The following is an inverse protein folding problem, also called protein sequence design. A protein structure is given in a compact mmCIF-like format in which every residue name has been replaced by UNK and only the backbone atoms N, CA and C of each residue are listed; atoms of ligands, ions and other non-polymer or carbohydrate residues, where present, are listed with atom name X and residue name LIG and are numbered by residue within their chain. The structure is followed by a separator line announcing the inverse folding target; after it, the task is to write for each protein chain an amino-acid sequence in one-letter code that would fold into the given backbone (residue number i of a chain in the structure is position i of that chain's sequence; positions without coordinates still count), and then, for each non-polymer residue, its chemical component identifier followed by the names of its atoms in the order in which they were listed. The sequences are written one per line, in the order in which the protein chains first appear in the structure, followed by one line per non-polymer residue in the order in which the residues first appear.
data_IF_805533737292
#
_entry.id   IF_805533737292
#
_cell.length_a   1.000
_cell.length_b   1.000
_cell.length_c   1.000
_cell.angle_alpha   90.00
_cell.angle_beta   90.00
_cell.angle_gamma   90.00
#
_symmetry.space_group_name_H-M   'P 1'
#
loop_
_entity.id
_entity.type
_entity.pdbx_description
1 polymer ?
#
# COMPACT_ATOMS: atom_id res chain seq x y z
N UNK A 1 24.21 6.22 7.84
CA UNK A 1 24.48 4.77 7.88
C UNK A 1 22.76 4.23 7.75
N UNK A 2 22.49 4.40 5.71
CA UNK A 2 21.44 3.27 5.56
C UNK A 2 21.85 2.00 5.69
N UNK A 3 20.73 1.42 6.86
CA UNK A 3 20.93 0.45 6.37
C UNK A 3 19.74 -0.17 5.48
N UNK A 4 20.72 -0.69 4.14
CA UNK A 4 19.79 -1.53 2.63
C UNK A 4 19.21 -2.61 3.19
N UNK A 5 18.13 -2.77 3.84
CA UNK A 5 17.53 -3.66 3.98
C UNK A 5 17.86 -4.54 2.70
N UNK A 6 18.38 -6.06 2.27
CA UNK A 6 18.22 -7.07 1.64
C UNK A 6 17.07 -6.91 0.53
N UNK A 7 16.61 -6.50 -0.43
CA UNK A 7 15.52 -6.61 -1.39
C UNK A 7 14.51 -7.69 -1.04
N UNK A 8 14.85 -8.80 -0.46
CA UNK A 8 14.47 -10.02 0.27
C UNK A 8 13.23 -9.23 1.60
N UNK A 9 14.28 -8.97 2.02
CA UNK A 9 13.61 -8.45 3.69
C UNK A 9 12.12 -7.31 3.40
N UNK A 10 12.58 -6.15 2.00
CA UNK A 10 11.64 -6.01 1.73
C UNK A 10 10.53 -6.33 1.07
N UNK A 11 10.68 -7.19 0.60
CA UNK A 11 9.50 -7.91 -0.13
C UNK A 11 8.68 -8.64 0.86
N UNK A 12 9.43 -9.34 1.82
CA UNK A 12 9.07 -9.71 2.95
C UNK A 12 7.76 -8.96 3.26
N UNK A 13 8.33 -7.84 3.90
CA UNK A 13 7.77 -6.90 4.32
C UNK A 13 6.47 -6.22 3.85
N UNK A 14 7.10 -5.87 2.27
CA UNK A 14 5.24 -6.10 1.87
C UNK A 14 4.82 -7.23 1.72
N UNK A 15 4.76 -8.37 1.38
CA UNK A 15 3.64 -9.69 1.82
C UNK A 15 3.11 -9.31 2.95
N UNK A 16 4.17 -9.22 4.03
CA UNK A 16 3.06 -9.06 5.82
C UNK A 16 2.72 -7.35 5.66
N UNK A 17 2.68 -6.47 5.60
CA UNK A 17 1.80 -5.22 5.21
C UNK A 17 0.21 -5.13 3.90
N UNK A 18 1.00 -6.51 3.05
CA UNK A 18 -0.66 -6.67 2.05
C UNK A 18 -1.62 -7.56 3.07
N UNK A 19 -1.09 -8.24 3.81
CA UNK A 19 -2.00 -9.37 4.89
C UNK A 19 -2.63 -8.85 5.64
N UNK A 20 -1.57 -7.36 6.24
CA UNK A 20 -2.44 -6.68 7.25
C UNK A 20 -3.54 -5.79 6.66
N UNK A 21 -3.12 -5.86 5.50
CA UNK A 21 -4.31 -4.59 4.55
C UNK A 21 -5.61 -5.55 4.43
N UNK A 22 -5.28 -6.70 4.05
CA UNK A 22 -6.82 -7.86 3.60
C UNK A 22 -7.59 -8.24 4.86
N UNK A 23 -6.77 -8.26 6.21
CA UNK A 23 -7.26 -8.41 7.50
C UNK A 23 -7.97 -6.86 7.67
N UNK A 24 -7.93 -5.99 7.54
CA UNK A 24 -8.40 -4.48 7.71
C UNK A 24 -9.45 -4.19 6.95
N UNK A 25 -9.31 -4.64 5.72
CA UNK A 25 -10.73 -4.87 4.96
C UNK A 25 -11.35 -5.63 5.12
N UNK A 26 -11.44 -6.80 5.13
CA UNK A 26 -12.35 -7.19 5.74
C UNK A 26 -12.94 -7.10 6.93
N UNK A 27 -12.27 -6.91 7.92
CA UNK A 27 -12.73 -6.12 9.03
C UNK A 27 -14.14 -4.89 8.56
N UNK A 28 -13.92 -4.25 8.12
CA UNK A 28 -14.57 -2.37 7.39
C UNK A 28 -15.59 -3.36 7.02
N UNK A 29 -15.61 -4.69 5.87
CA UNK A 29 -16.69 -5.61 5.58
C UNK A 29 -17.74 -5.75 6.64
N UNK A 30 -17.17 -6.30 7.38
CA UNK A 30 -17.95 -7.13 8.56
C UNK A 30 -18.61 -6.34 9.42
N UNK A 31 -17.82 -4.43 9.64
CA UNK A 31 -18.45 -3.54 10.28
C UNK A 31 -19.88 -3.49 9.47
N UNK A 32 -19.42 -3.12 7.91
CA UNK A 32 -20.34 -2.63 7.37
C UNK A 32 -21.92 -3.54 7.34
N UNK A 33 -21.41 -4.46 7.41
CA UNK A 33 -22.27 -5.84 7.08
C UNK A 33 -23.26 -5.76 9.00
N UNK A 34 -22.97 -5.31 9.66
CA UNK A 34 -23.13 -4.94 10.97
C UNK A 34 -22.94 -6.22 12.17
N UNK A 35 -21.70 -6.68 11.48
CA UNK A 35 -21.12 -7.94 12.32
C UNK A 35 -20.30 -7.83 13.37
N UNK A 36 -19.49 -6.55 12.92
CA UNK A 36 -18.40 -5.68 14.22
C UNK A 36 -18.10 -4.56 14.30
N UNK A 37 -17.79 -4.20 15.49
CA UNK A 37 -17.25 -2.75 15.13
C UNK A 37 -16.25 -2.39 13.93
N UNK A 38 -16.73 -1.16 13.51
CA UNK A 38 -15.68 -0.68 13.15
C UNK A 38 -14.24 -0.65 13.25
N UNK A 39 -13.17 -0.91 12.59
CA UNK A 39 -11.67 -0.43 13.08
C UNK A 39 -11.42 0.87 13.17
N UNK A 40 -10.59 0.83 14.16
CA UNK A 40 -10.07 2.37 14.20
C UNK A 40 -9.73 3.01 12.98
N UNK A 41 -9.95 4.40 12.61
CA UNK A 41 -8.89 5.26 11.51
C UNK A 41 -7.39 5.68 11.62
N UNK A 42 -7.14 5.28 12.77
CA UNK A 42 -5.51 5.40 13.16
C UNK A 42 -4.58 4.46 12.48
N UNK A 43 -5.59 2.91 12.61
CA UNK A 43 -5.04 1.83 12.00
C UNK A 43 -4.97 1.81 10.75
N UNK A 44 -6.11 2.20 9.98
CA UNK A 44 -5.85 2.61 8.80
C UNK A 44 -4.27 3.62 8.28
N UNK A 45 -4.62 4.61 9.26
CA UNK A 45 -3.15 5.66 8.48
C UNK A 45 -1.93 4.94 8.74
N UNK A 46 -1.93 4.31 9.74
CA UNK A 46 -0.69 3.39 10.21
C UNK A 46 -0.04 2.66 9.19
N UNK A 47 -1.24 2.00 8.64
CA UNK A 47 -1.32 0.87 7.24
C UNK A 47 -0.67 1.43 6.28
N UNK A 48 -1.58 2.89 5.95
CA UNK A 48 -1.46 3.34 5.06
C UNK A 48 0.28 4.63 4.71
N UNK A 49 0.69 4.51 5.68
CA UNK A 49 2.26 5.30 5.95
C UNK A 49 3.22 4.21 5.39
N UNK A 50 2.48 3.24 5.88
CA UNK A 50 3.85 1.66 6.02
C UNK A 50 4.15 1.56 4.21
N UNK A 51 3.15 1.11 4.16
CA UNK A 51 2.74 0.95 2.48
C UNK A 51 3.61 2.05 1.66
N UNK A 52 3.41 3.34 1.91
CA UNK A 52 4.18 4.18 1.45
C UNK A 52 5.80 4.34 1.51
N UNK A 53 6.05 3.74 2.90
CA UNK A 53 7.41 4.07 2.98
C UNK A 53 8.32 2.35 2.46
N UNK A 54 7.38 1.42 2.14
CA UNK A 54 7.57 0.41 1.62
C UNK A 54 7.81 0.51 0.06
N UNK A 55 7.04 1.13 -0.48
CA UNK A 55 6.89 1.39 -1.67
C UNK A 55 7.91 2.39 -2.45
N UNK A 56 8.54 3.23 -1.59
CA UNK A 56 9.67 4.14 -1.51
C UNK A 56 10.51 3.47 -1.65
N UNK A 57 11.14 2.71 -0.54
CA UNK A 57 12.01 1.53 -0.27
C UNK A 57 12.11 0.75 -1.55
N UNK A 58 11.34 0.74 -1.96
CA UNK A 58 11.24 -1.07 -3.34
C UNK A 58 11.69 -0.03 -5.08
N UNK A 59 11.23 1.40 -4.92
CA UNK A 59 11.44 1.99 -5.96
C UNK A 59 12.36 2.00 -6.55
N UNK A 60 13.40 2.63 -5.83
CA UNK A 60 15.33 2.44 -6.93
C UNK A 60 15.36 0.95 -7.20
N UNK A 61 15.10 0.05 -6.55
CA UNK A 61 15.22 -1.32 -6.68
C UNK A 61 14.97 -1.95 -8.20
N UNK A 62 13.36 -1.38 -7.82
CA UNK A 62 13.01 -1.95 -9.89
C UNK A 62 12.84 -0.64 -10.60
N UNK A 63 13.83 0.46 -10.75
CA UNK A 63 14.52 1.30 -11.98
C UNK A 63 15.66 0.67 -12.02
N UNK A 64 16.09 -0.46 -11.43
CA UNK A 64 17.49 -0.88 -12.17
C UNK A 64 17.12 -1.90 -13.18
N UNK A 65 15.97 -2.56 -13.39
CA UNK A 65 15.69 -3.70 -14.10
C UNK A 65 14.83 -2.83 -15.63
N UNK A 66 13.98 -1.62 -15.41
CA UNK A 66 13.39 -1.05 -16.30
C UNK A 66 14.21 -0.31 -17.34
N UNK A 67 15.48 -0.24 -17.46
CA UNK A 67 16.04 0.94 -18.37
C UNK A 67 16.59 0.22 -19.38
N UNK A 68 16.01 -1.40 -19.44
CA UNK A 68 16.00 -1.82 -21.17
C UNK A 68 14.55 -2.51 -21.35
N UNK A 69 13.68 -1.88 -20.60
CA UNK A 69 12.67 -1.75 -21.34
C UNK A 69 11.23 -1.33 -21.28
N UNK A 70 10.87 -0.30 -22.32
CA UNK A 70 9.75 0.21 -22.50
C UNK A 70 8.90 1.71 -21.27
N UNK A 71 9.78 2.83 -21.69
CA UNK A 71 8.56 3.80 -21.91
C UNK A 71 7.47 4.14 -21.30
N UNK A 72 6.43 2.69 -20.29
CA UNK A 72 5.28 3.12 -19.65
C UNK A 72 4.85 3.49 -18.38
N UNK A 73 4.66 5.10 -18.53
CA UNK A 73 4.76 6.02 -17.63
C UNK A 73 3.97 4.89 -16.07
N UNK A 74 4.93 4.87 -15.02
CA UNK A 74 4.05 4.38 -13.78
C UNK A 74 3.45 5.55 -13.10
N UNK A 75 2.18 5.75 -13.16
CA UNK A 75 1.31 6.14 -12.29
C UNK A 75 1.42 6.22 -10.76
N UNK A 76 1.48 6.80 -9.87
CA UNK A 76 1.43 6.62 -8.42
C UNK A 76 -0.29 6.59 -7.87
N UNK A 77 -0.27 5.43 -7.50
CA UNK A 77 -1.33 4.86 -6.53
C UNK A 77 -2.26 6.13 -5.52
N UNK A 78 -1.47 7.11 -5.49
CA UNK A 78 -1.65 8.16 -4.83
C UNK A 78 -2.62 9.14 -5.69
N UNK A 79 -2.87 9.29 -7.07
CA UNK A 79 -3.72 9.70 -7.25
C UNK A 79 -5.44 9.21 -8.04
N UNK A 80 -5.26 7.91 -7.19
CA UNK A 80 -6.78 6.85 -6.89
C UNK A 80 -7.83 7.88 -6.18
N UNK A 81 -7.37 8.32 -5.27
CA UNK A 81 -8.04 9.03 -4.12
C UNK A 81 -9.00 10.16 -4.32
N UNK A 82 -8.52 10.72 -5.85
CA UNK A 82 -9.39 11.94 -6.24
C UNK A 82 -10.82 11.22 -7.25
N UNK A 83 -10.56 9.59 -7.52
CA UNK A 83 -11.88 9.08 -7.82
C UNK A 83 -12.76 8.58 -7.19
N UNK A 84 -12.40 8.46 -5.95
CA UNK A 84 -13.40 7.52 -5.44
C UNK A 84 -14.45 8.38 -4.21
N UNK A 85 -13.98 9.92 -4.50
CA UNK A 85 -15.31 10.66 -4.24
C UNK A 85 -16.23 11.52 -5.04
N UNK A 86 -16.23 10.80 -6.04
CA UNK A 86 -16.87 11.99 -7.54
C UNK A 86 -18.12 10.76 -7.87
N UNK A 87 -19.18 10.05 -6.51
CA UNK A 87 -19.64 9.20 -6.74
C UNK A 87 -20.90 9.82 -5.44
N UNK A 88 -21.61 10.77 -6.04
CA UNK A 88 -22.44 11.46 -6.08
C UNK A 88 -21.93 13.23 -5.37
N UNK A 89 -22.57 13.71 -7.09
CA UNK A 89 -22.97 15.45 -7.12
C UNK A 89 -24.04 15.09 -8.34
#
# INVERSE_FOLDING_TARGET
MTNDLPAMALIADLATASQQLAVYVLRVLDAQAGRAEPPSPVTEQVLAARLVELGNALRPRVGCASSRRSSESWTPWVESRAAIYSVDA
#
